data_IF_105103936983
#
_entry.id   IF_105103936983
#
_cell.length_a   1.000
_cell.length_b   1.000
_cell.length_c   1.000
_cell.angle_alpha   90.00
_cell.angle_beta   90.00
_cell.angle_gamma   90.00
#
_symmetry.space_group_name_H-M   'P 1'
#
loop_
_entity.id
_entity.type
_entity.pdbx_description
1 polymer ?
#
# COMPACT_ATOMS: atom_id res chain seq x y z
N UNK A 1 4.62 39.93 16.16
CA UNK A 1 3.05 39.64 15.84
C UNK A 1 2.77 39.21 14.08
N UNK A 2 3.35 40.21 13.44
CA UNK A 2 3.10 39.88 12.14
C UNK A 2 3.91 38.81 11.33
N UNK A 3 5.17 38.10 11.86
CA UNK A 3 5.59 37.17 11.74
C UNK A 3 5.01 35.42 11.59
N UNK A 4 4.26 35.42 12.96
CA UNK A 4 3.48 34.55 13.50
C UNK A 4 2.12 33.96 12.64
N UNK A 5 1.54 35.63 11.91
CA UNK A 5 0.28 35.67 11.57
C UNK A 5 0.46 35.03 9.55
N UNK A 6 2.40 35.40 9.28
CA UNK A 6 2.38 34.79 8.08
C UNK A 6 2.77 33.41 7.93
N UNK A 7 3.36 32.63 9.25
CA UNK A 7 3.59 31.15 9.78
C UNK A 7 2.36 30.62 9.21
N UNK A 8 1.44 30.86 10.34
CA UNK A 8 -0.11 30.58 10.11
C UNK A 8 -1.17 30.55 8.57
N UNK A 9 -0.39 31.52 8.16
CA UNK A 9 -1.32 31.52 6.38
C UNK A 9 -0.57 30.51 5.74
N UNK A 10 0.26 30.59 5.48
CA UNK A 10 1.43 29.35 5.18
C UNK A 10 1.29 28.14 5.33
N UNK A 11 0.87 27.24 6.88
CA UNK A 11 0.65 26.60 6.90
C UNK A 11 -0.62 26.08 6.78
N UNK A 12 -1.61 27.39 6.64
CA UNK A 12 -2.82 26.73 6.37
C UNK A 12 -3.38 26.39 4.84
N UNK A 13 -2.49 27.13 3.82
CA UNK A 13 -2.23 27.16 2.41
C UNK A 13 -1.80 25.50 2.23
N UNK A 14 -0.79 25.38 2.35
CA UNK A 14 0.17 23.82 2.59
C UNK A 14 -0.90 22.68 3.14
N UNK A 15 -1.61 23.12 4.19
CA UNK A 15 -2.58 21.64 4.83
C UNK A 15 -3.33 21.67 3.81
N UNK A 16 -3.86 22.78 3.49
CA UNK A 16 -5.43 22.37 2.80
C UNK A 16 -4.88 22.11 1.25
N UNK A 17 -3.74 22.33 0.26
CA UNK A 17 -3.22 22.51 -0.60
C UNK A 17 -2.88 20.76 -0.59
N UNK A 18 -2.36 20.20 0.65
CA UNK A 18 -2.21 18.66 0.79
C UNK A 18 -2.85 18.04 0.68
N UNK A 19 -4.15 18.53 2.03
CA UNK A 19 -5.48 17.65 2.26
C UNK A 19 -6.62 17.42 1.21
N UNK A 20 -6.03 18.29 -0.15
CA UNK A 20 -7.15 18.23 -1.39
C UNK A 20 -6.31 17.23 -2.20
N UNK A 21 -5.06 16.81 -2.15
CA UNK A 21 -4.43 16.09 -2.88
C UNK A 21 -4.34 14.71 -2.36
N UNK A 22 -4.46 14.58 -0.91
CA UNK A 22 -4.50 13.28 -0.32
C UNK A 22 -5.79 13.10 -0.71
N UNK A 23 -7.01 13.63 -0.48
CA UNK A 23 -8.27 13.26 -0.34
C UNK A 23 -8.78 12.72 -2.10
N UNK A 24 -8.04 13.39 -3.16
CA UNK A 24 -8.25 12.35 -4.45
C UNK A 24 -7.72 11.69 -4.44
N UNK A 25 -6.13 11.50 -3.58
CA UNK A 25 -5.47 10.17 -4.08
C UNK A 25 -6.30 8.77 -3.24
N UNK A 26 -6.73 9.38 -2.63
CA UNK A 26 -7.71 8.60 -1.47
C UNK A 26 -9.05 7.54 -2.14
N UNK A 27 -9.90 8.46 -2.85
CA UNK A 27 -10.58 8.46 -3.92
C UNK A 27 -10.40 7.19 -5.03
N UNK A 28 -9.28 7.58 -5.78
CA UNK A 28 -8.70 7.14 -6.64
C UNK A 28 -8.28 5.73 -6.08
N UNK A 29 -7.85 5.57 -5.15
CA UNK A 29 -6.89 3.80 -4.63
C UNK A 29 -8.38 3.70 -4.26
N UNK A 30 -9.35 3.51 -3.27
CA UNK A 30 -10.32 3.20 -2.89
C UNK A 30 -10.98 2.89 -4.24
N UNK A 31 -11.30 3.55 -4.70
CA UNK A 31 -12.20 2.87 -6.25
C UNK A 31 -11.31 1.83 -7.00
N UNK A 32 -9.87 1.81 -7.16
CA UNK A 32 -9.00 0.46 -7.39
C UNK A 32 -9.18 -0.50 -6.84
N UNK A 33 -9.34 -0.40 -5.48
CA UNK A 33 -9.26 -1.61 -4.33
C UNK A 33 -10.62 -2.37 -4.17
N UNK A 34 -11.70 -1.03 -4.55
CA UNK A 34 -12.75 -1.64 -4.16
C UNK A 34 -13.71 -2.06 -5.49
N UNK A 35 -13.72 -1.31 -6.72
CA UNK A 35 -14.38 -1.59 -7.70
C UNK A 35 -15.35 -1.28 -7.89
N UNK A 36 -15.65 -0.01 -7.01
CA UNK A 36 -16.72 0.83 -7.21
C UNK A 36 -17.03 1.34 -5.23
N UNK A 37 -18.02 1.64 -5.22
CA UNK A 37 -18.48 2.72 -4.16
C UNK A 37 -18.35 3.95 -3.75
N UNK A 38 -18.03 4.59 -2.63
CA UNK A 38 -17.89 6.08 -2.25
C UNK A 38 -16.92 5.91 -1.32
N UNK A 39 -15.81 7.45 -1.12
CA UNK A 39 -15.25 7.71 -0.22
C UNK A 39 -15.20 8.95 -0.05
N UNK A 40 -14.42 9.71 1.24
CA UNK A 40 -14.25 11.26 1.17
C UNK A 40 -13.36 11.31 2.19
N UNK A 41 -12.80 12.56 2.26
CA UNK A 41 -11.92 12.79 3.24
C UNK A 41 -12.82 14.40 3.65
N UNK A 42 -12.84 14.87 4.72
CA UNK A 42 -13.98 16.00 5.35
C UNK A 42 -13.31 16.36 6.85
N UNK A 43 -13.27 17.36 6.72
CA UNK A 43 -12.78 18.51 7.52
C UNK A 43 -14.29 18.60 8.64
N UNK A 44 -14.36 18.06 9.78
CA UNK A 44 -15.08 18.35 10.88
C UNK A 44 -15.40 20.28 10.88
N UNK A 45 -14.71 20.93 10.98
CA UNK A 45 -13.99 22.46 11.33
C UNK A 45 -13.64 22.83 9.63
N UNK A 46 -14.10 23.06 8.78
CA UNK A 46 -13.65 23.75 7.42
C UNK A 46 -12.88 25.27 7.79
N UNK A 47 -13.74 25.90 8.92
CA UNK A 47 -13.03 27.55 9.16
C UNK A 47 -11.82 27.34 9.92
N UNK A 48 -11.36 26.15 10.48
CA UNK A 48 -10.39 26.16 11.57
C UNK A 48 -9.83 24.64 11.26
N UNK A 49 -8.98 24.70 9.86
CA UNK A 49 -8.27 23.38 8.99
C UNK A 49 -7.58 23.12 9.62
N UNK A 50 -6.37 23.39 10.60
CA UNK A 50 -5.50 23.24 11.53
C UNK A 50 -5.60 22.51 13.04
N UNK A 51 -7.00 23.01 13.46
CA UNK A 51 -7.64 22.95 14.63
C UNK A 51 -9.03 21.72 14.52
N UNK A 52 -8.67 21.07 14.00
CA UNK A 52 -9.86 20.28 13.80
C UNK A 52 -9.86 18.20 12.96
N UNK A 53 -10.82 17.90 13.36
CA UNK A 53 -10.78 16.41 12.83
C UNK A 53 -10.45 16.00 11.61
N UNK A 54 -9.81 15.05 11.17
CA UNK A 54 -10.15 14.85 9.66
C UNK A 54 -11.16 13.36 9.59
N UNK A 55 -12.18 13.48 9.08
CA UNK A 55 -13.10 12.25 9.40
C UNK A 55 -13.03 11.71 8.11
N UNK A 56 -12.91 10.03 8.22
CA UNK A 56 -13.14 9.21 7.17
C UNK A 56 -14.07 8.87 6.51
N UNK A 57 -14.86 9.04 5.44
CA UNK A 57 -15.84 8.71 5.04
C UNK A 57 -15.93 7.40 3.74
N UNK A 58 -16.46 5.95 4.08
CA UNK A 58 -16.17 5.06 3.34
C UNK A 58 -17.55 4.32 3.10
N UNK A 59 -18.21 3.89 1.48
CA UNK A 59 -19.26 2.70 1.59
C UNK A 59 -18.88 2.05 0.21
N UNK A 60 -17.78 1.08 0.79
CA UNK A 60 -17.79 0.25 -0.34
C UNK A 60 -18.32 -0.65 -1.08
N UNK A 61 -19.74 -0.46 -1.33
CA UNK A 61 -20.99 -1.81 -1.66
C UNK A 61 -22.14 -0.71 -1.96
N UNK A 62 -21.88 0.66 -2.05
CA UNK A 62 -23.08 1.81 -2.28
C UNK A 62 -24.13 1.85 -1.28
N UNK A 63 -24.03 1.24 -0.25
CA UNK A 63 -25.37 1.66 1.08
C UNK A 63 -24.77 2.70 1.78
N UNK A 64 -25.66 3.52 1.84
CA UNK A 64 -25.94 5.01 2.73
C UNK A 64 -24.87 5.00 3.21
N UNK A 65 -23.85 6.04 3.56
CA UNK A 65 -22.47 6.29 4.26
C UNK A 65 -22.80 5.59 5.63
N UNK A 66 -21.53 4.67 5.98
CA UNK A 66 -21.70 3.89 7.11
C UNK A 66 -20.08 4.75 7.69
N UNK A 67 -20.78 4.78 9.21
CA UNK A 67 -19.49 5.18 9.64
C UNK A 67 -18.49 4.14 9.80
N UNK A 68 -17.00 4.26 9.82
CA UNK A 68 -15.92 3.03 9.69
C UNK A 68 -16.17 2.09 10.29
N UNK A 69 -16.89 2.22 11.72
CA UNK A 69 -16.83 1.40 12.42
C UNK A 69 -17.82 0.36 12.45
N UNK A 70 -18.84 0.83 11.41
CA UNK A 70 -19.84 -0.34 10.84
C UNK A 70 -19.08 -1.39 9.44
N UNK A 71 -18.03 -0.99 9.39
CA UNK A 71 -17.55 -1.81 7.96
C UNK A 71 -16.91 -3.28 8.80
N UNK A 72 -17.05 -4.07 7.67
CA UNK A 72 -15.88 -5.28 8.05
C UNK A 72 -14.48 -5.57 8.85
N UNK A 73 -14.13 -5.94 9.09
CA UNK A 73 -12.81 -5.97 9.41
C UNK A 73 -11.67 -6.03 8.13
N UNK A 74 -12.06 -6.48 6.96
CA UNK A 74 -11.62 -7.06 5.87
C UNK A 74 -11.40 -5.21 5.26
N UNK A 75 -13.21 -4.89 4.84
CA UNK A 75 -13.16 -3.41 4.76
C UNK A 75 -12.59 -2.39 5.17
N UNK A 76 -12.34 -2.43 6.30
CA UNK A 76 -11.29 -1.44 7.40
C UNK A 76 -9.76 -1.43 6.94
N UNK A 77 -9.57 -2.86 7.09
CA UNK A 77 -8.27 -2.51 6.66
C UNK A 77 -7.94 -1.83 4.63
N UNK A 78 -8.88 -2.41 4.18
CA UNK A 78 -8.53 -1.90 3.01
C UNK A 78 -9.18 -0.19 2.91
N UNK A 79 -9.65 0.31 3.87
CA UNK A 79 -9.84 1.56 3.89
C UNK A 79 -9.08 2.42 4.20
N UNK A 80 -8.50 1.84 5.42
CA UNK A 80 -7.01 2.02 6.07
C UNK A 80 -5.59 1.63 4.41
N UNK A 81 -5.91 1.04 4.11
CA UNK A 81 -4.57 0.73 3.05
C UNK A 81 -4.90 1.68 1.90
N UNK A 82 -6.16 1.85 1.24
CA UNK A 82 -6.70 3.04 0.60
C UNK A 82 -5.86 4.45 0.85
N UNK A 83 -6.36 4.99 2.43
CA UNK A 83 -5.65 6.28 2.99
C UNK A 83 -4.52 6.10 2.85
N UNK A 84 -3.37 5.25 3.09
CA UNK A 84 -2.04 5.70 3.41
C UNK A 84 -1.30 5.41 1.98
N UNK A 85 -1.72 4.56 1.38
CA UNK A 85 -1.41 4.64 -0.03
C UNK A 85 -1.73 6.34 -0.75
N UNK A 86 -2.88 6.56 -0.40
CA UNK A 86 -3.38 8.09 -0.77
C UNK A 86 -2.41 8.85 -0.20
N UNK A 87 -2.30 8.99 1.06
CA UNK A 87 -0.87 9.70 1.24
C UNK A 87 0.58 10.04 0.76
N UNK A 88 0.64 8.63 0.61
CA UNK A 88 1.75 8.13 -0.42
C UNK A 88 2.21 8.87 -1.26
N UNK A 89 1.36 8.50 -2.03
CA UNK A 89 0.93 9.28 -3.85
C UNK A 89 1.44 10.72 -3.35
N UNK A 90 0.66 11.25 -2.58
CA UNK A 90 0.63 12.86 -2.83
C UNK A 90 2.42 13.52 -2.83
N UNK A 91 3.29 12.69 -2.40
CA UNK A 91 4.36 13.24 -3.08
C UNK A 91 5.27 11.81 -2.93
N UNK A 92 5.34 11.34 -3.90
CA UNK A 92 5.78 9.82 -4.49
C UNK A 92 7.21 9.80 -4.12
N UNK A 93 7.78 8.92 -3.28
CA UNK A 93 9.18 8.25 -3.32
C UNK A 93 9.18 7.38 -4.26
N UNK A 94 10.85 7.43 -4.87
CA UNK A 94 10.95 6.49 -5.90
C UNK A 94 11.06 4.81 -5.08
N UNK A 95 10.82 5.05 -4.45
CA UNK A 95 10.98 3.45 -3.93
C UNK A 95 9.73 3.50 -2.50
N UNK A 96 9.37 2.38 -2.02
CA UNK A 96 8.13 2.39 -0.62
C UNK A 96 8.20 1.00 -0.70
N UNK A 97 8.59 0.88 0.68
CA UNK A 97 9.04 -0.78 1.94
C UNK A 97 7.85 -0.59 2.27
N UNK A 98 7.01 -1.94 2.10
CA UNK A 98 5.57 -2.41 2.82
C UNK A 98 6.07 -3.21 3.34
N UNK A 99 5.75 -3.95 5.23
CA UNK A 99 6.66 -4.92 5.83
C UNK A 99 5.16 -5.44 6.12
N UNK A 100 4.65 -6.60 5.64
CA UNK A 100 3.22 -7.66 5.90
C UNK A 100 2.11 -6.77 5.83
N UNK A 101 2.04 -5.89 5.22
CA UNK A 101 1.18 -4.38 5.05
C UNK A 101 -1.13 -5.99 4.77
N UNK A 102 -0.46 -6.96 3.93
CA UNK A 102 -1.28 -7.56 3.69
C UNK A 102 -1.56 -8.94 4.38
N UNK A 103 -0.81 -9.13 5.38
CA UNK A 103 -1.25 -10.48 6.66
C UNK A 103 -2.47 -10.04 7.11
N UNK A 104 -3.51 -8.82 6.99
CA UNK A 104 -5.10 -9.17 7.56
C UNK A 104 -5.92 -8.91 6.14
N UNK A 105 -5.38 -9.41 5.36
CA UNK A 105 -6.10 -9.10 4.26
C UNK A 105 -6.69 -10.65 3.82
N UNK A 106 -8.10 -11.23 3.29
CA UNK A 106 -8.14 -12.33 2.98
C UNK A 106 -8.10 -12.69 1.10
N UNK A 107 -7.96 -13.73 0.30
CA UNK A 107 -7.53 -14.15 -0.70
C UNK A 107 -8.52 -12.76 -1.78
N UNK A 108 -9.60 -12.75 -1.32
CA UNK A 108 -10.16 -11.49 -2.61
C UNK A 108 -9.35 -10.21 -2.42
N UNK A 109 -9.54 -9.78 -1.25
CA UNK A 109 -8.39 -8.53 -1.28
C UNK A 109 -7.32 -8.54 -1.59
N UNK A 110 -6.48 -9.50 -1.02
CA UNK A 110 -4.98 -9.38 -1.37
C UNK A 110 -4.68 -9.48 -2.85
N UNK A 111 -5.99 -9.99 -3.47
CA UNK A 111 -5.92 -9.43 -5.33
C UNK A 111 -6.23 -8.33 -5.68
N UNK A 112 -6.98 -7.58 -4.92
CA UNK A 112 -7.64 -6.20 -5.28
C UNK A 112 -6.17 -5.32 -4.55
N UNK A 113 -5.46 -5.43 -3.28
CA UNK A 113 -4.10 -4.96 -3.25
C UNK A 113 -3.00 -5.35 -4.22
N UNK A 114 -2.90 -6.62 -4.63
CA UNK A 114 -2.15 -7.30 -6.01
C UNK A 114 -2.12 -5.93 -7.14
N UNK A 115 -3.54 -5.97 -7.68
CA UNK A 115 -3.80 -4.80 -8.37
C UNK A 115 -3.19 -3.63 -8.57
N UNK A 116 -3.58 -3.15 -7.28
CA UNK A 116 -2.64 -1.45 -6.92
C UNK A 116 -1.36 -1.46 -7.05
N UNK A 117 -0.93 -2.61 -6.38
CA UNK A 117 0.69 -2.57 -6.60
C UNK A 117 0.82 -2.65 -7.78
N UNK A 118 0.43 -3.38 -9.09
CA UNK A 118 0.73 -3.35 -10.12
C UNK A 118 0.66 -1.96 -10.99
N UNK A 119 -0.35 -1.61 -10.88
CA UNK A 119 -0.75 -0.55 -11.32
C UNK A 119 0.35 1.20 -10.92
N UNK A 120 0.93 0.83 -9.81
CA UNK A 120 1.72 1.92 -9.20
C UNK A 120 3.61 1.57 -9.30
N UNK A 121 3.59 0.65 -9.28
CA UNK A 121 4.91 0.15 -9.65
C UNK A 121 5.75 0.65 -10.64
N UNK A 122 4.89 0.91 -11.77
CA UNK A 122 5.61 1.69 -12.59
C UNK A 122 6.64 2.97 -12.80
N UNK A 123 5.48 3.96 -11.11
CA UNK A 123 6.16 5.14 -10.99
C UNK A 123 7.06 5.02 -9.54
N UNK A 124 6.66 4.21 -8.64
CA UNK A 124 7.90 3.47 -7.63
C UNK A 124 8.03 2.30 -7.51
N UNK A 125 9.49 1.88 -7.25
CA UNK A 125 9.93 0.77 -7.13
C UNK A 125 9.30 0.25 -5.36
N UNK A 126 8.47 -0.95 -5.70
CA UNK A 126 8.04 -1.60 -4.39
C UNK A 126 8.85 -2.69 -3.99
N UNK A 127 9.49 -2.65 -2.43
CA UNK A 127 9.79 -3.96 -1.89
C UNK A 127 8.57 -4.18 -0.72
N UNK A 128 8.06 -5.28 -1.00
CA UNK A 128 7.26 -6.31 -0.39
C UNK A 128 7.90 -7.17 0.45
N UNK A 129 7.88 -7.10 1.87
CA UNK A 129 8.25 -7.95 2.61
C UNK A 129 6.28 -8.85 2.71
N UNK A 130 6.30 -10.16 2.73
CA UNK A 130 5.04 -11.01 2.41
C UNK A 130 5.50 -12.33 3.11
N UNK A 131 4.40 -13.15 3.35
CA UNK A 131 3.94 -14.78 3.34
C UNK A 131 3.31 -14.54 2.58
N UNK A 132 2.74 -13.94 1.83
CA UNK A 132 1.46 -14.26 0.84
C UNK A 132 1.81 -14.38 -0.54
N UNK A 133 1.28 -15.78 -0.65
CA UNK A 133 2.03 -16.64 -2.19
C UNK A 133 1.33 -15.60 -3.27
N UNK A 134 0.37 -15.04 -2.99
CA UNK A 134 -0.50 -14.71 -4.60
C UNK A 134 0.19 -12.99 -4.60
N UNK A 135 0.24 -12.00 -3.47
CA UNK A 135 1.38 -11.15 -3.75
C UNK A 135 2.66 -11.43 -4.53
N UNK A 136 3.66 -12.57 -3.36
CA UNK A 136 4.30 -13.05 -4.56
C UNK A 136 4.61 -13.12 -5.97
N UNK A 137 3.58 -14.03 -6.19
CA UNK A 137 3.46 -14.50 -7.69
C UNK A 137 2.63 -13.50 -8.79
N UNK A 138 2.00 -12.84 -8.30
CA UNK A 138 1.10 -12.04 -9.46
C UNK A 138 1.77 -10.97 -8.98
N UNK A 139 2.47 -10.15 -8.14
CA UNK A 139 2.90 -8.57 -8.21
C UNK A 139 4.26 -8.34 -8.53
N UNK A 140 5.00 -9.48 -7.88
CA UNK A 140 6.48 -9.84 -8.11
C UNK A 140 7.14 -9.78 -9.24
N UNK A 141 8.44 -8.89 -9.75
CA UNK A 141 9.10 -9.15 -10.84
C UNK A 141 10.49 -9.96 -10.57
N UNK A 142 10.66 -9.78 -9.42
CA UNK A 142 11.39 -10.53 -8.78
C UNK A 142 11.24 -10.82 -7.62
N UNK A 143 11.60 -12.32 -6.67
CA UNK A 143 11.32 -12.88 -5.51
C UNK A 143 12.66 -13.36 -4.95
N UNK A 144 12.97 -12.74 -3.54
CA UNK A 144 13.83 -12.85 -2.92
C UNK A 144 13.27 -13.82 -1.61
N UNK A 145 13.58 -14.84 -1.79
CA UNK A 145 13.10 -15.94 -0.12
C UNK A 145 14.59 -15.89 0.57
N UNK A 146 14.42 -15.51 1.68
CA UNK A 146 15.06 -15.77 3.25
C UNK A 146 14.38 -17.36 3.72
N UNK A 147 15.99 -18.04 3.98
CA UNK A 147 15.64 -19.41 4.65
C UNK A 147 16.81 -19.32 5.67
N UNK A 148 16.82 -20.94 6.28
CA UNK A 148 17.27 -20.72 7.11
C UNK A 148 17.93 -22.71 6.99
N UNK A 149 19.24 -22.85 6.22
CA UNK A 149 19.85 -24.23 6.13
C UNK A 149 20.16 -24.53 7.76
N UNK A 150 20.81 -23.65 8.18
CA UNK A 150 21.21 -23.72 9.86
C UNK A 150 20.39 -23.25 11.13
N UNK A 151 20.14 -23.83 12.08
CA UNK A 151 18.85 -23.17 12.37
C UNK A 151 20.37 -21.41 13.11
N UNK A 152 19.41 -20.32 13.14
CA UNK A 152 19.71 -19.17 13.27
C UNK A 152 20.67 -18.26 12.20
N UNK A 153 20.96 -19.08 11.23
CA UNK A 153 21.75 -18.46 9.77
C UNK A 153 21.06 -18.28 8.66
N UNK A 154 20.56 -16.90 8.59
CA UNK A 154 19.68 -16.81 7.00
C UNK A 154 20.62 -17.05 6.02
N UNK A 155 20.07 -17.47 4.79
CA UNK A 155 20.24 -17.37 3.65
C UNK A 155 19.03 -17.35 2.86
N UNK A 156 20.04 -16.40 1.67
CA UNK A 156 18.68 -15.64 0.78
C UNK A 156 19.37 -16.55 -1.22
N UNK A 157 17.73 -16.75 -0.94
CA UNK A 157 18.04 -17.57 -2.70
C UNK A 157 16.88 -16.25 -3.45
N UNK A 158 17.45 -15.95 -4.59
CA UNK A 158 16.84 -14.83 -5.64
C UNK A 158 16.37 -15.95 -7.21
N UNK A 159 15.02 -15.19 -7.06
CA UNK A 159 14.44 -15.52 -8.49
C UNK A 159 13.66 -14.29 -9.60
N UNK A 160 14.00 -14.28 -10.38
CA UNK A 160 13.45 -13.56 -11.70
C UNK A 160 12.26 -13.63 -12.29
N UNK A 161 11.14 -13.17 -11.81
CA UNK A 161 9.97 -13.40 -12.59
C UNK A 161 9.49 -13.21 -13.99
N UNK A 162 10.28 -13.83 -15.10
CA UNK A 162 9.60 -14.26 -16.34
C UNK A 162 8.77 -14.86 -16.73
N UNK A 163 7.34 -14.21 -16.55
CA UNK A 163 6.33 -14.19 -16.75
C UNK A 163 5.66 -15.56 -16.55
N UNK A 164 4.79 -16.01 -15.78
CA UNK A 164 4.20 -17.28 -15.09
C UNK A 164 4.00 -17.78 -13.86
N UNK A 165 2.88 -18.19 -13.06
CA UNK A 165 2.85 -18.24 -12.00
C UNK A 165 3.24 -19.70 -11.22
N UNK A 166 3.44 -20.59 -12.53
CA UNK A 166 3.87 -22.14 -11.97
C UNK A 166 5.45 -22.28 -11.81
N UNK A 167 6.52 -21.30 -12.50
CA UNK A 167 7.68 -21.66 -12.39
C UNK A 167 8.13 -21.38 -11.17
N UNK A 168 7.07 -20.56 -10.02
CA UNK A 168 7.65 -19.87 -8.83
C UNK A 168 7.64 -20.46 -7.45
N UNK A 169 7.23 -21.66 -7.18
CA UNK A 169 7.36 -22.39 -5.52
C UNK A 169 8.61 -23.45 -6.85
N UNK A 170 8.82 -24.00 -7.66
CA UNK A 170 9.66 -24.45 -8.26
C UNK A 170 11.17 -23.95 -8.43
N UNK A 171 11.34 -22.80 -8.71
CA UNK A 171 12.45 -22.17 -8.99
C UNK A 171 12.90 -21.52 -7.59
N UNK A 172 11.96 -21.58 -6.42
CA UNK A 172 12.20 -21.36 -5.55
C UNK A 172 12.74 -22.63 -4.62
N UNK A 173 11.90 -23.71 -4.65
CA UNK A 173 12.58 -24.92 -4.12
C UNK A 173 14.00 -25.60 -4.41
N UNK A 174 13.49 -25.19 -6.46
CA UNK A 174 14.95 -25.77 -7.13
C UNK A 174 16.29 -24.77 -6.36
N UNK A 175 16.11 -23.16 -6.32
CA UNK A 175 17.19 -22.21 -6.04
C UNK A 175 17.37 -23.00 -4.07
N UNK A 176 16.50 -22.93 -3.66
CA UNK A 176 17.05 -23.37 -2.10
C UNK A 176 17.83 -24.75 -1.97
N UNK A 177 17.58 -26.04 -3.07
CA UNK A 177 17.91 -26.97 -3.27
C UNK A 177 19.58 -26.89 -3.77
N UNK A 178 19.51 -26.15 -4.63
CA UNK A 178 20.85 -25.72 -5.45
C UNK A 178 21.98 -24.74 -4.70
N UNK A 179 22.10 -24.37 -3.33
CA UNK A 179 22.65 -23.77 -3.04
C UNK A 179 23.12 -22.47 -3.91
N UNK A 180 22.05 -21.89 -4.41
CA UNK A 180 22.40 -21.29 -5.57
C UNK A 180 22.87 -19.71 -5.08
N UNK A 181 24.08 -19.50 -4.76
CA UNK A 181 24.68 -17.74 -4.12
C UNK A 181 24.53 -17.16 -5.44
N UNK A 182 23.77 -16.17 -4.96
CA UNK A 182 23.71 -14.66 -5.82
C UNK A 182 25.06 -14.30 -6.39
N UNK A 183 25.18 -14.01 -7.61
CA UNK A 183 26.25 -13.62 -7.94
C UNK A 183 26.38 -12.01 -7.65
N UNK A 184 26.79 -11.68 -6.81
CA UNK A 184 27.74 -10.43 -6.66
C UNK A 184 27.77 -9.58 -8.26
N UNK A 185 27.20 -8.80 -8.70
CA UNK A 185 27.02 -8.11 -9.43
C UNK A 185 26.16 -6.65 -9.17
N UNK A 186 27.09 -5.90 -9.30
CA UNK A 186 27.11 -4.14 -9.41
C UNK A 186 26.52 -3.69 -10.83
#
# INVERSE_FOLDING_TARGET
MQAIREIDTTARELFLATFAQVRENFRHIFMTLFGGGECDLKLEKPDQPLDCDIEVHASPRGKRTQRIHLLSSGERNLVALSLLFGIFLTKPSPFCLLDEVDAPLDDQNVGRYVRMLNQFKVQTQFIVITHNPRTTTEAADAVYGVTMQEPGVSSLVSVRMRGGAGAVEQAIAGAMNAGARVPAGV
#
